data_IF_415389081311
#
_entry.id   IF_415389081311
#
_cell.length_a   1.000
_cell.length_b   1.000
_cell.length_c   1.000
_cell.angle_alpha   90.00
_cell.angle_beta   90.00
_cell.angle_gamma   90.00
#
_symmetry.space_group_name_H-M   'P 1'
#
loop_
_entity.id
_entity.type
_entity.pdbx_description
1 polymer ?
#
# COMPACT_ATOMS: atom_id res chain seq x y z
N UNK A 1 -7.28 -19.26 80.44
CA UNK A 1 -8.54 -19.90 80.68
C UNK A 1 -8.64 -20.71 79.27
N UNK A 2 -8.58 -21.66 80.17
CA UNK A 2 -9.07 -22.66 81.48
C UNK A 2 -8.46 -24.09 81.28
N UNK A 3 -8.33 -24.87 82.43
CA UNK A 3 -7.65 -26.49 82.33
C UNK A 3 -9.37 -27.26 82.29
N UNK A 4 -9.30 -28.56 82.17
CA UNK A 4 -9.39 -29.24 83.26
C UNK A 4 -8.94 -31.27 82.61
N UNK A 5 -7.79 -31.77 82.52
CA UNK A 5 -7.53 -33.01 83.62
C UNK A 5 -8.16 -33.94 83.60
N UNK A 6 -7.95 -35.57 83.82
CA UNK A 6 -8.11 -36.48 83.77
C UNK A 6 -9.17 -36.59 84.95
N UNK A 7 -9.46 -38.08 85.39
CA UNK A 7 -8.92 -39.22 85.16
C UNK A 7 -9.55 -40.64 85.44
N UNK A 8 -9.00 -41.89 85.76
CA UNK A 8 -8.86 -42.97 86.89
C UNK A 8 -10.43 -44.35 87.05
N UNK A 9 -9.99 -45.45 86.68
CA UNK A 9 -9.77 -46.72 87.27
C UNK A 9 -11.20 -47.01 88.44
N UNK A 10 -11.95 -47.99 88.19
CA UNK A 10 -11.47 -49.11 89.52
C UNK A 10 -13.00 -49.99 90.02
N UNK A 11 -12.86 -51.05 90.48
CA UNK A 11 -13.34 -52.72 91.21
C UNK A 11 -14.97 -52.45 91.30
N UNK A 12 -15.80 -53.73 91.71
CA UNK A 12 -15.36 -54.92 92.07
C UNK A 12 -16.91 -55.67 93.55
N UNK A 13 -16.59 -56.77 93.75
CA UNK A 13 -17.30 -57.72 94.51
C UNK A 13 -18.61 -58.13 94.55
N UNK A 14 -18.73 -59.06 94.62
CA UNK A 14 -19.72 -60.55 95.07
C UNK A 14 -20.52 -60.88 96.04
N UNK A 15 -21.92 -61.90 95.85
CA UNK A 15 -22.59 -62.16 96.99
C UNK A 15 -23.50 -63.47 96.43
N UNK A 16 -24.34 -64.07 97.12
CA UNK A 16 -24.47 -65.02 98.21
C UNK A 16 -25.27 -65.58 97.92
N UNK A 17 -25.42 -66.88 99.40
CA UNK A 17 -26.29 -68.13 99.82
C UNK A 17 -26.41 -69.50 99.80
N UNK A 18 -27.48 -69.98 99.98
CA UNK A 18 -27.39 -70.69 101.33
C UNK A 18 -28.33 -72.41 101.34
N UNK A 19 -28.45 -73.59 102.05
CA UNK A 19 -28.14 -73.83 103.36
C UNK A 19 -27.49 -75.19 103.88
N UNK A 20 -27.87 -75.93 104.50
CA UNK A 20 -28.52 -75.85 106.24
C UNK A 20 -28.09 -76.97 106.90
N UNK A 21 -28.48 -77.63 107.62
CA UNK A 21 -28.07 -78.49 109.22
C UNK A 21 -29.09 -79.15 109.80
N UNK A 22 -28.05 -79.90 110.25
CA UNK A 22 -28.68 -81.50 111.05
C UNK A 22 -27.90 -82.19 111.95
N UNK A 23 -28.08 -82.41 112.74
CA UNK A 23 -27.06 -82.94 114.24
C UNK A 23 -27.18 -84.14 115.18
N UNK A 24 -26.50 -84.91 115.70
CA UNK A 24 -26.57 -85.82 116.82
C UNK A 24 -26.38 -87.23 116.86
N UNK A 25 -25.78 -88.08 117.69
CA UNK A 25 -24.76 -88.00 118.14
C UNK A 25 -24.52 -89.38 119.32
N UNK A 26 -23.65 -89.72 119.53
CA UNK A 26 -22.89 -90.61 120.83
C UNK A 26 -23.23 -92.34 120.96
N UNK A 27 -22.02 -93.21 121.31
CA UNK A 27 -22.09 -94.09 121.38
C UNK A 27 -22.92 -94.79 122.17
N UNK A 28 -22.43 -96.50 121.52
CA UNK A 28 -22.04 -97.70 123.01
C UNK A 28 -20.79 -98.56 122.17
N UNK A 29 -20.80 -99.41 122.84
CA UNK A 29 -19.25 -100.13 123.01
C UNK A 29 -18.79 -101.71 122.49
N UNK A 30 -17.64 -101.66 121.86
CA UNK A 30 -16.77 -102.94 121.80
C UNK A 30 -17.54 -104.45 121.00
N UNK A 31 -17.31 -104.38 119.62
CA UNK A 31 -17.07 -105.65 119.32
C UNK A 31 -16.37 -105.11 117.89
N UNK A 32 -15.54 -106.35 117.19
CA UNK A 32 -15.57 -106.34 115.47
C UNK A 32 -14.35 -105.52 115.05
N UNK A 33 -13.25 -105.46 116.13
CA UNK A 33 -12.00 -104.81 115.59
C UNK A 33 -11.01 -105.71 114.55
N UNK A 34 -11.74 -106.62 113.88
CA UNK A 34 -11.46 -107.52 113.00
C UNK A 34 -11.53 -108.09 111.17
N UNK A 35 -12.35 -106.98 111.00
CA UNK A 35 -13.23 -106.58 109.52
C UNK A 35 -12.25 -105.83 108.36
N UNK A 36 -11.79 -104.64 109.21
CA UNK A 36 -11.97 -103.37 109.17
C UNK A 36 -10.56 -103.33 108.04
N UNK A 37 -9.82 -104.42 108.05
CA UNK A 37 -8.56 -104.77 107.44
C UNK A 37 -8.42 -105.19 106.34
N UNK A 38 -9.67 -105.59 105.99
CA UNK A 38 -9.84 -106.36 103.97
C UNK A 38 -10.49 -105.02 103.46
N UNK A 39 -11.82 -104.32 103.78
CA UNK A 39 -12.36 -103.73 103.42
C UNK A 39 -11.77 -102.72 102.62
N UNK A 40 -10.57 -101.91 103.36
CA UNK A 40 -9.54 -101.07 103.23
C UNK A 40 -8.70 -101.07 101.84
N UNK A 41 -8.63 -102.44 101.46
CA UNK A 41 -8.08 -102.80 100.20
C UNK A 41 -8.43 -102.69 99.11
N UNK A 42 -9.62 -103.13 98.95
CA UNK A 42 -10.55 -103.50 97.41
C UNK A 42 -10.81 -101.81 97.14
N UNK A 43 -11.17 -100.78 97.98
CA UNK A 43 -11.55 -99.30 97.93
C UNK A 43 -10.37 -98.52 97.18
N UNK A 44 -9.20 -98.83 98.10
CA UNK A 44 -8.43 -97.89 97.38
C UNK A 44 -7.57 -98.29 95.93
N UNK A 45 -8.05 -99.28 95.18
CA UNK A 45 -7.72 -100.32 93.98
C UNK A 45 -8.94 -99.45 93.33
N UNK A 46 -9.63 -99.40 93.29
CA UNK A 46 -10.86 -98.46 92.55
C UNK A 46 -10.44 -96.80 92.43
N UNK A 47 -10.53 -96.18 93.36
CA UNK A 47 -9.97 -94.86 93.42
C UNK A 47 -8.89 -94.66 92.48
N UNK A 48 -7.66 -95.35 92.68
CA UNK A 48 -6.59 -95.61 92.25
C UNK A 48 -6.42 -95.64 90.46
N UNK A 49 -7.59 -96.50 90.00
CA UNK A 49 -8.27 -97.03 88.78
C UNK A 49 -8.79 -96.11 88.32
N UNK A 50 -9.73 -95.18 88.86
CA UNK A 50 -10.52 -93.96 88.68
C UNK A 50 -9.28 -92.44 87.90
N UNK A 51 -8.79 -92.61 89.38
CA UNK A 51 -7.13 -91.32 89.08
C UNK A 51 -6.82 -91.59 87.54
N UNK A 52 -6.02 -92.74 87.86
CA UNK A 52 -5.55 -92.73 85.98
C UNK A 52 -6.27 -92.96 85.60
N UNK A 53 -8.10 -92.98 84.63
CA UNK A 53 -8.37 -92.81 84.08
C UNK A 53 -8.80 -91.45 83.60
N UNK A 54 -8.63 -90.37 85.06
CA UNK A 54 -8.75 -88.88 85.32
C UNK A 54 -7.23 -88.47 84.57
N UNK A 55 -6.19 -89.00 84.92
CA UNK A 55 -5.07 -88.64 84.47
C UNK A 55 -4.58 -88.79 82.87
N UNK A 56 -5.04 -90.30 82.02
CA UNK A 56 -5.37 -90.35 80.76
C UNK A 56 -6.50 -89.34 80.68
N UNK A 57 -7.37 -89.13 80.65
CA UNK A 57 -8.44 -88.19 80.09
C UNK A 57 -8.06 -86.77 80.26
N UNK A 58 -6.93 -86.06 81.44
CA UNK A 58 -6.29 -85.03 81.35
C UNK A 58 -5.30 -84.59 80.45
N UNK A 59 -4.49 -85.77 79.98
CA UNK A 59 -3.33 -85.86 79.13
C UNK A 59 -4.40 -85.90 78.16
N UNK A 60 -5.08 -86.80 77.09
CA UNK A 60 -5.61 -86.76 76.13
C UNK A 60 -6.48 -85.16 75.64
N UNK A 61 -7.01 -84.60 76.72
CA UNK A 61 -7.67 -83.04 77.21
C UNK A 61 -6.39 -82.24 76.50
N UNK A 62 -4.87 -82.49 76.65
CA UNK A 62 -3.47 -82.04 77.14
C UNK A 62 -3.15 -81.56 75.66
N UNK A 63 -2.85 -83.06 75.09
CA UNK A 63 -3.35 -83.28 73.69
C UNK A 63 -3.73 -82.73 72.88
N UNK A 64 -4.92 -82.68 72.68
CA UNK A 64 -6.41 -82.00 71.96
C UNK A 64 -5.56 -80.88 72.35
N UNK A 65 -5.58 -80.37 73.19
CA UNK A 65 -5.97 -78.40 73.38
C UNK A 65 -4.07 -77.96 72.92
N UNK A 66 -3.01 -78.67 73.03
CA UNK A 66 -1.69 -78.57 72.55
C UNK A 66 -1.64 -78.57 70.73
N UNK A 67 -2.86 -79.32 70.62
CA UNK A 67 -2.86 -79.88 68.49
C UNK A 67 -3.84 -78.46 68.13
N UNK A 68 -4.91 -78.06 69.34
CA UNK A 68 -5.46 -77.35 69.22
C UNK A 68 -4.69 -75.97 69.18
N UNK A 69 -3.89 -75.58 69.90
CA UNK A 69 -2.73 -74.51 69.59
C UNK A 69 -1.92 -74.69 68.61
N UNK A 70 -1.09 -75.69 68.24
CA UNK A 70 -0.70 -75.63 67.11
C UNK A 70 -1.36 -74.93 65.78
N UNK A 71 -2.66 -75.74 65.81
CA UNK A 71 -3.35 -75.10 64.58
C UNK A 71 -4.11 -73.74 64.53
N UNK A 72 -4.04 -73.37 65.45
CA UNK A 72 -4.17 -71.79 65.83
C UNK A 72 -3.41 -71.29 65.15
N UNK A 73 -1.96 -71.01 66.37
CA UNK A 73 -0.96 -70.35 66.01
C UNK A 73 -0.63 -70.80 64.26
N UNK A 74 -0.53 -71.58 64.10
CA UNK A 74 -0.51 -72.03 62.13
C UNK A 74 -1.67 -70.98 61.39
N UNK A 75 -2.76 -71.47 61.50
CA UNK A 75 -4.10 -70.41 61.21
C UNK A 75 -3.22 -68.88 61.10
N UNK A 76 -2.95 -68.34 62.50
CA UNK A 76 -2.67 -67.07 63.14
C UNK A 76 -1.67 -66.50 62.14
N UNK A 77 -0.41 -67.63 61.98
CA UNK A 77 0.50 -67.34 61.10
C UNK A 77 0.18 -66.93 59.57
N UNK A 78 -0.16 -68.10 59.18
CA UNK A 78 -0.88 -67.92 57.73
C UNK A 78 -1.22 -66.55 57.24
N UNK A 79 -2.80 -65.92 58.37
CA UNK A 79 -3.20 -65.24 58.21
C UNK A 79 -2.85 -64.22 58.37
N UNK A 80 -1.82 -63.76 59.34
CA UNK A 80 -0.74 -62.71 59.53
C UNK A 80 0.19 -62.18 58.12
N UNK A 81 0.75 -63.93 57.78
CA UNK A 81 1.34 -63.25 56.37
C UNK A 81 0.12 -63.05 55.29
N UNK A 82 -1.10 -63.29 55.15
CA UNK A 82 -2.41 -62.37 54.26
C UNK A 82 -2.46 -61.37 54.29
N UNK A 83 -2.19 -60.91 55.67
CA UNK A 83 -2.56 -59.39 55.96
C UNK A 83 -1.59 -58.42 55.50
N UNK A 84 0.15 -59.04 55.52
CA UNK A 84 0.99 -58.76 55.41
C UNK A 84 1.12 -58.74 53.56
N UNK A 85 0.53 -59.22 52.82
CA UNK A 85 0.93 -59.42 51.60
C UNK A 85 -0.57 -58.26 51.02
N UNK A 86 -1.91 -58.63 51.33
CA UNK A 86 -3.02 -57.63 51.65
C UNK A 86 -2.35 -56.08 51.74
N UNK A 87 -1.18 -55.86 52.93
CA UNK A 87 -1.12 -54.43 53.32
C UNK A 87 -0.12 -54.49 52.11
N UNK A 88 1.10 -55.11 51.52
CA UNK A 88 2.23 -54.33 50.65
C UNK A 88 1.21 -54.44 49.30
N UNK A 89 0.56 -54.92 49.00
CA UNK A 89 -0.28 -54.58 48.05
C UNK A 89 -0.90 -53.17 47.85
N UNK A 90 -1.69 -53.16 48.90
CA UNK A 90 -2.66 -52.09 49.10
C UNK A 90 -1.43 -50.25 48.94
N UNK A 91 -0.12 -50.88 49.45
CA UNK A 91 0.76 -49.76 49.80
C UNK A 91 1.05 -49.32 48.60
N UNK A 92 1.32 -50.28 48.03
CA UNK A 92 1.77 -50.40 45.79
C UNK A 92 0.63 -50.02 45.55
N UNK A 93 -0.81 -50.26 45.55
CA UNK A 93 -1.62 -49.31 44.93
C UNK A 93 -2.11 -48.00 45.12
N UNK A 94 -1.85 -47.58 46.12
CA UNK A 94 -1.53 -46.37 47.02
C UNK A 94 -0.30 -45.57 45.83
N UNK A 95 0.65 -45.89 45.86
CA UNK A 95 1.65 -45.48 44.94
C UNK A 95 1.20 -45.56 43.55
N UNK A 96 0.80 -46.20 43.07
CA UNK A 96 0.74 -46.24 42.25
C UNK A 96 -0.37 -44.97 40.81
N UNK A 97 -1.35 -45.05 42.10
CA UNK A 97 -2.72 -43.62 42.43
C UNK A 97 -2.17 -42.81 42.03
N UNK A 98 -1.38 -42.59 43.25
CA UNK A 98 -0.57 -41.17 43.71
C UNK A 98 0.15 -40.71 41.62
N UNK A 99 1.35 -41.67 41.23
CA UNK A 99 1.37 -41.29 39.70
C UNK A 99 0.60 -41.29 39.00
N UNK A 100 -0.32 -42.22 38.28
CA UNK A 100 -1.36 -41.76 37.63
C UNK A 100 -2.31 -40.59 37.73
N UNK A 101 -2.32 -40.23 39.49
CA UNK A 101 -2.97 -38.87 39.56
C UNK A 101 -2.29 -37.86 39.18
N UNK A 102 -0.84 -37.69 39.62
CA UNK A 102 0.17 -36.51 39.31
C UNK A 102 0.25 -36.39 37.69
N UNK A 103 0.24 -37.41 36.76
CA UNK A 103 -0.06 -37.46 35.40
C UNK A 103 -1.15 -37.22 34.62
N UNK A 104 -2.20 -37.24 35.42
CA UNK A 104 -3.11 -36.79 35.11
C UNK A 104 -3.70 -35.39 35.41
N UNK A 105 -3.20 -34.63 36.79
CA UNK A 105 -3.15 -33.40 36.71
C UNK A 105 -2.38 -32.51 36.05
N UNK A 106 -0.65 -33.24 35.48
CA UNK A 106 0.04 -32.62 34.56
C UNK A 106 -0.53 -32.52 32.94
N UNK A 107 -1.10 -33.44 32.86
CA UNK A 107 -1.82 -33.71 31.39
C UNK A 107 -2.71 -32.50 31.28
N UNK A 108 -3.79 -32.39 32.16
CA UNK A 108 -4.84 -31.59 32.45
C UNK A 108 -4.38 -29.87 32.53
N UNK A 109 -3.11 -29.60 33.14
CA UNK A 109 -3.01 -28.61 33.11
C UNK A 109 -1.59 -27.96 31.75
N UNK A 110 -1.22 -28.81 30.94
CA UNK A 110 -0.83 -28.78 29.37
C UNK A 110 -2.58 -28.47 28.34
N UNK A 111 -3.50 -29.66 28.90
CA UNK A 111 -4.55 -29.45 28.06
C UNK A 111 -5.03 -27.70 28.48
N UNK A 112 -4.91 -27.35 29.84
CA UNK A 112 -5.45 -26.37 29.84
C UNK A 112 -4.19 -24.66 29.15
N UNK A 113 -3.21 -25.08 29.35
CA UNK A 113 -2.42 -23.94 28.40
C UNK A 113 -2.13 -24.10 27.08
N UNK A 114 -2.61 -25.11 26.49
CA UNK A 114 -3.10 -25.26 24.97
C UNK A 114 -4.18 -24.33 24.67
N UNK A 115 -5.74 -24.64 25.08
CA UNK A 115 -6.53 -24.03 25.06
C UNK A 115 -6.94 -22.68 25.45
N UNK A 116 -5.82 -22.32 26.22
CA UNK A 116 -5.52 -20.86 26.45
C UNK A 116 -5.20 -20.51 25.47
N UNK A 117 -3.80 -20.64 25.03
CA UNK A 117 -3.41 -19.90 23.49
C UNK A 117 -4.01 -19.96 22.36
N UNK A 118 -5.02 -21.45 22.49
CA UNK A 118 -6.06 -21.59 21.06
C UNK A 118 -7.12 -20.25 21.27
N UNK A 119 -7.52 -20.30 22.27
CA UNK A 119 -8.41 -18.90 22.43
C UNK A 119 -8.01 -17.41 22.18
N UNK A 120 -7.13 -17.28 22.48
CA UNK A 120 -6.33 -16.13 22.10
C UNK A 120 -5.81 -15.79 21.12
N UNK A 121 -5.16 -16.89 20.19
CA UNK A 121 -4.87 -16.48 18.88
C UNK A 121 -6.39 -16.91 17.78
N UNK A 122 -7.04 -17.56 18.14
CA UNK A 122 -8.97 -17.36 17.78
C UNK A 122 -9.29 -15.65 17.88
N UNK A 123 -8.89 -15.44 18.94
CA UNK A 123 -9.43 -14.18 19.29
C UNK A 123 -8.65 -12.99 18.66
N UNK A 124 -7.39 -13.43 18.52
CA UNK A 124 -6.64 -12.21 17.26
C UNK A 124 -6.89 -12.29 15.90
N UNK A 125 -7.12 -13.56 15.45
CA UNK A 125 -7.32 -13.60 14.01
C UNK A 125 -8.73 -13.07 13.62
N UNK A 126 -9.97 -13.54 15.36
CA UNK A 126 -11.17 -13.25 14.73
C UNK A 126 -11.39 -11.16 14.29
N UNK A 127 -10.24 -10.57 15.04
CA UNK A 127 -10.02 -9.38 14.71
C UNK A 127 -9.18 -8.62 13.47
N UNK A 128 -8.60 -9.51 13.09
CA UNK A 128 -7.87 -9.46 11.46
C UNK A 128 -8.63 -9.89 10.55
N UNK A 129 -10.02 -10.89 11.03
CA UNK A 129 -10.65 -10.94 9.46
C UNK A 129 -11.99 -9.96 9.43
N UNK A 130 -12.14 -9.29 10.54
CA UNK A 130 -13.05 -8.02 10.88
C UNK A 130 -12.52 -7.41 10.06
N UNK A 131 -11.29 -6.99 10.39
CA UNK A 131 -10.58 -5.40 9.49
C UNK A 131 -10.67 -5.92 8.11
N UNK A 132 -10.29 -6.85 7.95
CA UNK A 132 -10.32 -7.22 6.29
C UNK A 132 -11.23 -6.83 5.89
N UNK A 133 -12.37 -7.60 6.40
CA UNK A 133 -13.80 -7.46 5.93
C UNK A 133 -14.12 -6.13 5.77
N UNK A 134 -14.35 -5.62 7.16
CA UNK A 134 -14.33 -3.95 6.56
C UNK A 134 -13.87 -3.03 5.47
N UNK A 135 -12.64 -3.12 5.36
CA UNK A 135 -11.76 -2.99 4.07
C UNK A 135 -12.30 -3.83 2.38
N UNK A 136 -12.52 -4.94 2.66
CA UNK A 136 -12.96 -5.27 1.43
C UNK A 136 -14.11 -4.91 0.82
N UNK A 137 -15.32 -4.36 2.19
CA UNK A 137 -16.57 -3.64 2.18
C UNK A 137 -16.43 -2.62 1.88
N UNK A 138 -15.79 -1.52 2.07
CA UNK A 138 -15.11 -0.45 2.36
C UNK A 138 -14.78 -0.18 0.52
N UNK A 139 -13.88 -1.24 -0.02
CA UNK A 139 -13.56 -1.56 -1.14
C UNK A 139 -14.36 -1.75 -2.16
N UNK A 140 -15.56 -2.43 -1.93
CA UNK A 140 -16.61 -2.69 -2.58
C UNK A 140 -17.66 -1.93 -2.80
N UNK A 141 -17.71 -0.97 -1.78
CA UNK A 141 -18.89 0.17 -2.27
C UNK A 141 -17.49 1.37 -2.55
N UNK A 142 -16.45 1.59 -2.92
CA UNK A 142 -15.96 1.88 -3.86
C UNK A 142 -15.99 1.99 -5.17
N UNK A 143 -15.66 0.41 -5.40
CA UNK A 143 -16.02 -0.08 -6.81
C UNK A 143 -17.32 -0.47 -7.34
N UNK A 144 -18.40 -0.37 -6.50
CA UNK A 144 -19.85 0.21 -6.93
C UNK A 144 -20.39 1.37 -6.87
N UNK A 145 -19.12 2.28 -6.19
CA UNK A 145 -19.44 3.88 -6.63
C UNK A 145 -18.93 4.14 -8.05
N UNK A 146 -17.69 3.36 -8.73
CA UNK A 146 -16.78 3.58 -9.83
C UNK A 146 -17.92 3.15 -10.64
N UNK A 147 -18.17 1.73 -10.90
CA UNK A 147 -19.24 1.12 -11.26
C UNK A 147 -20.65 1.70 -11.64
N UNK A 148 -21.08 2.42 -10.80
CA UNK A 148 -22.72 2.68 -10.94
C UNK A 148 -22.26 4.26 -11.88
N UNK A 149 -20.93 5.20 -11.31
CA UNK A 149 -20.32 6.03 -12.00
C UNK A 149 -20.26 5.68 -13.61
N UNK A 150 -19.10 4.50 -14.32
CA UNK A 150 -19.60 4.46 -15.67
C UNK A 150 -21.12 3.96 -15.72
N UNK A 151 -21.55 2.94 -15.48
CA UNK A 151 -22.72 2.78 -15.55
C UNK A 151 -23.96 3.31 -15.79
N UNK A 152 -24.04 4.58 -15.28
CA UNK A 152 -25.24 4.90 -15.24
C UNK A 152 -24.84 6.40 -15.96
N UNK A 153 -23.53 7.02 -15.56
CA UNK A 153 -23.39 8.11 -16.52
C UNK A 153 -22.38 7.82 -18.01
N UNK A 154 -22.98 7.54 -19.31
CA UNK A 154 -22.83 6.91 -20.76
C UNK A 154 -21.11 7.44 -20.90
N UNK A 155 -20.51 6.93 -21.57
CA UNK A 155 -19.04 6.83 -21.96
C UNK A 155 -18.98 7.78 -22.85
N UNK A 156 -20.27 8.45 -23.55
CA UNK A 156 -20.31 9.29 -23.86
C UNK A 156 -21.04 10.84 -23.33
N UNK A 157 -20.18 11.23 -22.33
CA UNK A 157 -20.14 12.30 -21.91
C UNK A 157 -20.69 13.93 -23.00
N UNK A 158 -21.18 14.56 -23.01
CA UNK A 158 -21.46 15.71 -23.78
C UNK A 158 -19.87 16.26 -23.63
N UNK A 159 -19.57 17.11 -24.57
CA UNK A 159 -18.00 17.68 -24.33
C UNK A 159 -18.36 19.07 -23.10
N UNK A 160 -17.50 19.44 -22.47
CA UNK A 160 -17.93 20.62 -21.69
C UNK A 160 -17.12 22.05 -22.66
N UNK A 161 -16.76 21.84 -23.50
CA UNK A 161 -16.51 22.82 -24.12
C UNK A 161 -16.98 22.61 -26.00
N UNK A 162 -17.43 23.54 -26.89
CA UNK A 162 -17.16 22.98 -27.66
C UNK A 162 -15.88 23.40 -28.88
N UNK A 163 -15.54 22.75 -30.02
CA UNK A 163 -14.84 23.59 -31.10
C UNK A 163 -14.65 25.01 -31.05
N UNK A 164 -15.38 26.24 -31.33
CA UNK A 164 -15.75 27.13 -31.31
C UNK A 164 -15.65 27.70 -29.71
N UNK A 165 -15.23 27.63 -29.01
CA UNK A 165 -14.73 27.79 -27.42
C UNK A 165 -13.43 27.57 -27.28
N UNK A 166 -12.66 26.34 -27.94
CA UNK A 166 -11.09 26.30 -28.15
C UNK A 166 -10.67 27.24 -29.54
N UNK A 167 -11.21 27.17 -30.31
CA UNK A 167 -11.02 28.10 -31.72
C UNK A 167 -10.37 29.60 -30.83
N UNK A 168 -11.49 29.69 -30.08
CA UNK A 168 -11.44 31.13 -29.35
C UNK A 168 -10.33 31.51 -28.77
N UNK A 169 -9.97 30.32 -28.17
CA UNK A 169 -8.94 30.28 -26.68
C UNK A 169 -7.39 30.50 -27.59
N UNK A 170 -7.45 29.64 -28.99
CA UNK A 170 -6.50 29.69 -29.67
C UNK A 170 -6.07 30.78 -30.33
N UNK A 171 -7.01 31.34 -31.26
CA UNK A 171 -7.49 33.00 -31.16
C UNK A 171 -6.64 33.83 -30.42
N UNK A 172 -7.26 33.82 -29.05
CA UNK A 172 -6.55 34.22 -27.76
C UNK A 172 -5.18 34.75 -27.70
N UNK A 173 -4.37 33.40 -27.94
CA UNK A 173 -3.25 32.83 -27.71
C UNK A 173 -2.60 33.53 -28.67
N UNK A 174 -2.69 33.46 -30.22
CA UNK A 174 -2.39 34.25 -31.33
C UNK A 174 -2.77 35.52 -30.86
N UNK A 175 -3.30 36.33 -30.72
CA UNK A 175 -3.48 37.75 -30.29
C UNK A 175 -2.73 37.95 -28.91
N UNK A 176 -2.80 37.58 -28.16
CA UNK A 176 -1.95 37.99 -27.25
C UNK A 176 -0.19 37.34 -27.38
N UNK A 177 0.46 36.46 -28.02
CA UNK A 177 1.71 36.19 -28.66
C UNK A 177 1.87 37.31 -29.57
N UNK A 178 0.95 37.79 -30.82
CA UNK A 178 1.28 38.93 -31.49
C UNK A 178 2.00 39.98 -30.85
N UNK A 179 0.61 40.28 -29.68
CA UNK A 179 0.77 41.66 -29.45
C UNK A 179 1.97 41.67 -28.25
N UNK A 180 2.67 40.28 -27.45
CA UNK A 180 4.06 40.51 -27.13
C UNK A 180 5.21 40.78 -27.46
N UNK A 181 4.97 39.75 -28.99
CA UNK A 181 6.22 40.11 -29.72
C UNK A 181 6.62 41.63 -30.53
N UNK A 182 5.55 42.36 -30.75
CA UNK A 182 5.21 43.69 -31.05
C UNK A 182 6.19 44.06 -30.53
N UNK A 183 5.57 44.76 -29.16
CA UNK A 183 5.76 45.53 -27.91
C UNK A 183 7.07 45.29 -27.59
N UNK A 184 7.99 43.25 -27.28
CA UNK A 184 8.90 43.41 -27.08
C UNK A 184 10.25 43.84 -28.05
N UNK A 185 9.57 43.61 -29.75
CA UNK A 185 10.35 44.62 -31.08
C UNK A 185 10.65 46.12 -31.01
N UNK A 186 9.60 46.19 -30.96
CA UNK A 186 9.62 48.17 -30.42
C UNK A 186 10.18 48.95 -29.38
N UNK A 187 10.41 48.28 -27.99
CA UNK A 187 11.31 48.26 -27.13
C UNK A 187 12.85 47.92 -27.06
N UNK A 188 13.15 46.98 -27.89
CA UNK A 188 14.84 46.65 -27.92
C UNK A 188 15.45 46.86 -29.06
N UNK A 189 14.24 47.57 -30.23
CA UNK A 189 14.98 48.07 -31.67
C UNK A 189 15.96 49.14 -31.55
N UNK A 190 15.31 50.40 -30.00
CA UNK A 190 16.70 51.39 -29.72
C UNK A 190 17.82 50.94 -29.77
N UNK A 191 18.25 49.80 -29.54
CA UNK A 191 19.28 49.31 -28.58
C UNK A 191 20.19 49.05 -29.57
N UNK A 192 20.13 48.41 -30.89
CA UNK A 192 21.01 48.01 -31.93
C UNK A 192 21.93 49.01 -32.34
N UNK A 193 23.25 49.03 -32.04
CA UNK A 193 24.17 49.99 -32.61
C UNK A 193 24.72 49.51 -33.74
N UNK A 194 25.27 50.67 -35.18
CA UNK A 194 25.84 49.99 -36.15
C UNK A 194 27.72 49.38 -35.58
N UNK A 195 27.37 48.08 -35.75
CA UNK A 195 28.50 47.73 -36.00
C UNK A 195 30.16 48.03 -35.71
N UNK A 196 30.87 47.35 -34.65
CA UNK A 196 32.00 48.62 -34.21
C UNK A 196 33.06 46.74 -33.40
N UNK A 197 32.91 45.39 -33.41
CA UNK A 197 33.94 44.91 -33.84
C UNK A 197 33.82 43.10 -34.30
N UNK A 198 35.26 42.46 -34.57
CA UNK A 198 35.09 41.35 -35.65
C UNK A 198 35.22 40.02 -34.47
N UNK A 199 35.75 40.18 -33.30
CA UNK A 199 35.36 39.09 -32.65
C UNK A 199 34.39 38.58 -31.83
N UNK A 200 33.66 37.35 -31.83
CA UNK A 200 32.58 37.04 -31.06
C UNK A 200 33.04 35.95 -30.09
N UNK A 201 32.33 36.53 -29.14
CA UNK A 201 32.61 36.11 -27.53
C UNK A 201 31.67 34.90 -27.55
N UNK A 202 32.19 33.47 -26.72
CA UNK A 202 31.81 32.20 -27.09
C UNK A 202 30.13 32.02 -26.34
N UNK A 203 29.86 33.14 -25.65
CA UNK A 203 28.51 33.00 -25.53
C UNK A 203 27.42 33.76 -26.70
N UNK A 204 27.98 34.06 -27.76
CA UNK A 204 26.94 34.39 -29.04
C UNK A 204 27.25 33.44 -29.68
N UNK A 205 28.26 32.41 -29.38
CA UNK A 205 28.16 31.48 -30.62
C UNK A 205 27.18 30.38 -29.60
N UNK A 206 27.31 29.86 -28.45
CA UNK A 206 25.79 29.27 -27.85
C UNK A 206 24.67 29.57 -27.96
N UNK A 207 24.45 31.12 -28.18
CA UNK A 207 23.44 32.18 -28.24
C UNK A 207 22.77 31.54 -29.41
N UNK A 208 23.81 31.49 -30.30
CA UNK A 208 23.35 31.25 -32.27
C UNK A 208 23.17 29.71 -32.22
N UNK A 209 23.93 28.96 -31.63
CA UNK A 209 23.80 27.62 -32.17
C UNK A 209 22.26 27.07 -31.12
N UNK A 210 21.30 27.80 -30.15
CA UNK A 210 20.42 27.57 -29.58
C UNK A 210 19.36 28.10 -30.49
N UNK A 211 19.97 29.58 -30.64
CA UNK A 211 18.93 29.91 -31.87
C UNK A 211 18.89 29.41 -33.23
N UNK A 212 19.52 28.17 -33.44
CA UNK A 212 19.29 27.55 -34.80
C UNK A 212 18.10 26.19 -34.85
N UNK A 213 18.68 25.42 -33.39
CA UNK A 213 17.85 24.56 -33.21
C UNK A 213 16.37 25.11 -32.44
N UNK A 214 16.26 26.24 -32.33
CA UNK A 214 14.82 26.89 -31.59
C UNK A 214 14.61 27.30 -33.15
N UNK A 215 14.71 28.19 -34.15
CA UNK A 215 14.18 28.29 -35.33
C UNK A 215 14.62 28.41 -36.75
N UNK A 216 16.04 27.32 -37.06
CA UNK A 216 16.26 26.88 -37.61
C UNK A 216 17.43 27.88 -38.80
N UNK A 217 18.42 27.59 -39.37
CA UNK A 217 19.58 28.22 -39.84
C UNK A 217 18.86 29.16 -40.65
N UNK A 218 18.01 29.42 -41.81
CA UNK A 218 17.77 30.21 -42.56
C UNK A 218 17.55 31.39 -41.24
N UNK A 219 16.61 31.27 -40.52
CA UNK A 219 16.24 32.55 -39.47
C UNK A 219 17.48 32.94 -38.69
N UNK A 220 18.33 32.50 -37.90
CA UNK A 220 19.47 32.36 -37.48
C UNK A 220 20.17 33.25 -38.31
N UNK A 221 20.52 32.83 -39.71
CA UNK A 221 21.27 33.48 -41.03
C UNK A 221 21.01 34.81 -41.15
N UNK A 222 20.03 35.10 -41.32
CA UNK A 222 18.96 36.30 -41.41
C UNK A 222 19.19 37.24 -40.15
N UNK A 223 18.81 36.54 -38.84
CA UNK A 223 18.81 37.26 -37.71
C UNK A 223 20.61 38.23 -37.38
N UNK A 224 21.89 37.60 -37.86
CA UNK A 224 22.93 37.27 -37.75
C UNK A 224 23.11 38.74 -38.85
N UNK A 225 22.28 38.63 -39.64
CA UNK A 225 22.62 39.86 -41.24
C UNK A 225 22.32 41.03 -41.66
N UNK A 226 21.20 41.16 -40.66
CA UNK A 226 20.45 42.24 -41.23
C UNK A 226 19.99 43.39 -40.31
N UNK A 227 20.08 44.60 -40.40
CA UNK A 227 20.07 45.82 -39.64
C UNK A 227 18.91 45.75 -38.65
N UNK A 228 18.19 45.08 -38.10
CA UNK A 228 17.55 45.74 -37.00
C UNK A 228 16.53 46.59 -36.75
N UNK A 229 17.60 47.67 -36.80
CA UNK A 229 17.32 49.52 -36.43
C UNK A 229 16.04 49.51 -37.83
N UNK A 230 16.55 49.42 -38.54
CA UNK A 230 15.47 49.61 -39.68
C UNK A 230 14.08 48.40 -39.91
N UNK A 231 14.90 47.18 -39.58
CA UNK A 231 13.62 45.67 -40.09
C UNK A 231 13.33 45.15 -38.70
N UNK A 232 12.87 45.60 -37.96
CA UNK A 232 12.38 44.76 -36.76
C UNK A 232 11.77 43.72 -37.22
N UNK A 233 10.92 43.74 -38.49
CA UNK A 233 10.09 42.31 -38.68
C UNK A 233 11.05 41.03 -38.50
N UNK A 234 12.18 41.10 -38.33
CA UNK A 234 12.84 39.50 -38.34
C UNK A 234 12.65 39.23 -36.94
N UNK A 235 12.92 40.32 -35.62
CA UNK A 235 13.28 40.05 -34.29
C UNK A 235 11.95 39.52 -33.50
N UNK A 236 10.80 40.60 -34.56
CA UNK A 236 9.14 40.35 -34.11
C UNK A 236 8.69 38.72 -34.38
N UNK A 237 9.21 38.33 -35.54
CA UNK A 237 8.99 37.15 -36.24
C UNK A 237 9.52 35.61 -35.43
N UNK A 238 11.00 36.14 -34.97
CA UNK A 238 11.79 35.75 -33.94
C UNK A 238 11.24 35.50 -32.65
N UNK A 239 10.62 36.29 -31.92
CA UNK A 239 10.11 35.88 -30.71
C UNK A 239 8.47 35.11 -30.93
N UNK A 240 8.20 35.52 -31.80
CA UNK A 240 6.75 35.05 -32.41
C UNK A 240 6.73 33.58 -32.12
N UNK A 241 7.92 33.14 -33.16
CA UNK A 241 7.63 31.77 -33.26
C UNK A 241 8.27 31.02 -32.07
N UNK A 242 9.19 31.52 -31.33
CA UNK A 242 10.14 30.94 -30.46
C UNK A 242 8.42 30.52 -28.86
N UNK A 243 7.90 31.71 -28.56
CA UNK A 243 6.30 31.89 -28.13
C UNK A 243 5.71 30.59 -28.25
N UNK A 244 5.46 30.43 -29.91
CA UNK A 244 3.95 29.29 -30.85
C UNK A 244 5.07 27.76 -30.10
N UNK A 245 6.74 28.02 -30.17
CA UNK A 245 6.90 26.71 -29.79
C UNK A 245 6.83 25.98 -28.72
N UNK A 246 6.83 26.96 -27.16
CA UNK A 246 7.01 26.86 -26.18
C UNK A 246 5.79 26.52 -25.67
N UNK A 247 4.72 27.91 -26.46
CA UNK A 247 3.30 27.48 -26.51
C UNK A 247 2.62 25.95 -26.47
N UNK A 248 3.19 25.33 -28.02
CA UNK A 248 2.77 24.20 -28.11
C UNK A 248 2.86 23.17 -26.98
N UNK A 249 4.13 22.89 -26.87
CA UNK A 249 4.60 22.60 -25.79
C UNK A 249 4.33 22.61 -24.60
N UNK A 250 3.46 23.07 -24.22
CA UNK A 250 3.05 23.77 -22.99
C UNK A 250 1.31 22.90 -23.24
N UNK A 251 1.00 22.97 -23.97
CA UNK A 251 -0.86 22.79 -24.58
C UNK A 251 -0.30 21.16 -24.66
N UNK A 252 0.27 20.33 -25.54
CA UNK A 252 0.80 19.12 -25.70
C UNK A 252 0.87 18.43 -23.97
N UNK A 253 1.77 18.89 -23.49
CA UNK A 253 2.28 18.38 -22.26
C UNK A 253 1.67 17.98 -21.12
N UNK A 254 1.63 16.58 -20.91
CA UNK A 254 1.26 15.92 -19.69
C UNK A 254 2.17 16.37 -18.16
N UNK A 255 3.29 16.80 -18.24
CA UNK A 255 4.09 17.18 -17.13
C UNK A 255 5.03 18.08 -17.38
N UNK A 256 5.48 19.10 -16.93
CA UNK A 256 6.28 20.45 -16.83
C UNK A 256 7.59 20.34 -16.56
N UNK A 257 7.93 19.06 -16.77
CA UNK A 257 9.43 18.66 -15.71
C UNK A 257 10.33 17.83 -16.74
N UNK A 258 10.93 16.49 -16.93
CA UNK A 258 11.79 15.98 -17.47
C UNK A 258 10.71 15.31 -18.47
N UNK A 259 11.53 15.71 -19.70
CA UNK A 259 11.22 14.65 -21.14
C UNK A 259 11.00 13.46 -20.77
N UNK A 260 11.90 12.67 -20.00
CA UNK A 260 11.90 11.31 -20.08
C UNK A 260 10.29 10.71 -19.54
N UNK A 261 10.01 11.49 -18.35
CA UNK A 261 8.91 11.09 -17.36
C UNK A 261 7.56 11.21 -18.59
N UNK A 262 7.75 12.41 -19.44
CA UNK A 262 6.61 12.63 -20.46
C UNK A 262 6.47 11.64 -21.76
N UNK A 263 7.88 11.58 -22.12
CA UNK A 263 8.02 10.51 -23.31
C UNK A 263 7.24 8.95 -23.37
N UNK A 264 7.09 8.72 -21.21
CA UNK A 264 6.48 6.94 -20.97
C UNK A 264 5.14 6.83 -21.23
N UNK A 265 4.77 8.30 -20.36
CA UNK A 265 3.32 8.94 -20.64
C UNK A 265 2.85 8.83 -21.62
N UNK A 266 3.55 9.16 -22.76
CA UNK A 266 3.27 9.71 -24.43
C UNK A 266 2.96 8.45 -24.49
N UNK A 267 4.27 7.54 -24.84
CA UNK A 267 3.91 6.32 -25.60
C UNK A 267 3.03 4.97 -24.95
N UNK A 268 2.78 5.06 -23.55
CA UNK A 268 0.93 4.95 -23.08
C UNK A 268 0.43 4.88 -24.03
N UNK A 269 -0.32 6.21 -23.98
CA UNK A 269 -1.67 7.13 -24.21
C UNK A 269 -1.66 6.74 -26.27
N UNK A 270 -0.06 6.96 -26.69
CA UNK A 270 -0.30 6.46 -28.02
C UNK A 270 -1.00 4.97 -28.91
N UNK A 271 0.03 4.15 -27.46
CA UNK A 271 -0.39 2.36 -27.67
C UNK A 271 -2.09 2.29 -26.98
N UNK A 272 -2.29 3.09 -26.54
CA UNK A 272 -4.12 2.88 -26.13
C UNK A 272 -5.14 3.28 -27.12
N UNK A 273 -4.61 4.50 -27.63
CA UNK A 273 -5.53 5.28 -28.55
C UNK A 273 -5.75 4.99 -29.78
N UNK A 274 -4.71 4.01 -30.36
CA UNK A 274 -4.25 2.83 -31.34
C UNK A 274 -5.66 1.92 -31.03
N UNK A 275 -5.61 1.43 -29.53
CA UNK A 275 -6.41 0.18 -29.78
C UNK A 275 -7.48 0.37 -29.24
N UNK A 276 -8.16 1.58 -28.06
CA UNK A 276 -9.34 1.31 -27.36
C UNK A 276 -10.37 2.10 -28.35
N UNK A 277 -11.19 2.34 -28.24
CA UNK A 277 -12.55 2.90 -28.03
C UNK A 277 -12.13 4.81 -28.42
N UNK A 278 -12.76 5.55 -28.84
CA UNK A 278 -12.39 6.74 -28.54
C UNK A 278 -12.50 7.32 -27.12
N UNK A 279 -13.94 6.88 -26.50
CA UNK A 279 -14.30 7.50 -24.99
C UNK A 279 -13.68 6.82 -24.06
N UNK A 280 -12.87 5.60 -24.20
CA UNK A 280 -12.04 4.93 -23.19
C UNK A 280 -10.77 5.66 -23.47
N UNK A 281 -10.07 5.88 -24.41
CA UNK A 281 -8.67 6.36 -24.28
C UNK A 281 -8.89 7.88 -24.06
N UNK A 282 -10.30 8.80 -24.37
CA UNK A 282 -10.23 9.80 -23.63
C UNK A 282 -10.58 9.98 -21.96
N UNK A 283 -11.49 8.96 -21.80
CA UNK A 283 -11.25 9.08 -19.96
C UNK A 283 -9.95 8.56 -19.55
N UNK A 284 -9.00 7.96 -20.26
CA UNK A 284 -7.56 7.44 -19.60
C UNK A 284 -7.17 8.85 -19.48
N UNK A 285 -7.14 9.34 -20.79
CA UNK A 285 -6.17 10.63 -20.50
C UNK A 285 -6.39 11.77 -19.16
N UNK A 286 -8.10 12.08 -19.53
CA UNK A 286 -8.65 12.95 -18.24
C UNK A 286 -8.11 12.27 -17.11
N UNK A 287 -8.18 11.23 -16.92
CA UNK A 287 -7.92 10.19 -15.68
C UNK A 287 -6.20 10.56 -15.17
N UNK A 288 -5.55 10.34 -16.23
CA UNK A 288 -4.04 9.91 -15.95
C UNK A 288 -3.12 11.69 -15.76
N UNK A 289 -4.00 12.41 -16.25
CA UNK A 289 -3.90 14.32 -16.04
C UNK A 289 -4.09 14.45 -15.02
N UNK A 290 -5.26 13.69 -14.63
CA UNK A 290 -6.05 14.30 -13.08
C UNK A 290 -4.85 13.60 -11.57
N UNK A 291 -4.47 12.31 -12.08
CA UNK A 291 -3.70 11.51 -10.89
C UNK A 291 -2.08 12.40 -11.27
N UNK A 292 -1.29 12.68 -12.23
CA UNK A 292 -0.28 13.55 -12.40
C UNK A 292 -0.32 14.32 -11.88
N UNK A 293 -1.43 15.47 -11.95
CA UNK A 293 -1.40 16.64 -11.87
C UNK A 293 -1.74 16.65 -9.98
N UNK A 294 -2.09 15.53 -9.39
CA UNK A 294 -2.16 15.10 -8.20
C UNK A 294 -0.57 14.86 -7.10
N UNK A 295 -0.08 13.58 -7.95
CA UNK A 295 1.26 13.15 -7.54
C UNK A 295 2.76 14.57 -7.51
N UNK A 296 2.12 15.41 -8.58
CA UNK A 296 3.27 16.37 -8.58
C UNK A 296 2.67 17.27 -7.89
N UNK A 297 1.94 17.59 -6.79
CA UNK A 297 0.87 18.77 -6.23
C UNK A 297 2.38 19.32 -5.29
N UNK A 298 3.02 18.72 -4.42
CA UNK A 298 3.56 18.93 -3.41
C UNK A 298 4.98 19.11 -3.70
N UNK A 299 5.08 18.99 -5.13
CA UNK A 299 6.68 19.27 -5.59
C UNK A 299 6.96 20.52 -6.26
N UNK A 300 7.74 21.67 -5.81
CA UNK A 300 8.41 22.39 -6.59
C UNK A 300 8.08 22.67 -8.13
N UNK A 301 7.18 23.18 -9.01
CA UNK A 301 7.22 23.57 -10.30
C UNK A 301 8.18 23.72 -11.21
N UNK A 302 8.82 24.10 -11.82
CA UNK A 302 9.75 24.94 -12.79
C UNK A 302 8.82 26.38 -12.98
N UNK A 303 9.46 26.87 -13.22
CA UNK A 303 9.07 28.08 -14.12
C UNK A 303 9.00 28.52 -15.65
N UNK A 304 7.68 28.57 -16.00
CA UNK A 304 7.81 28.04 -17.12
C UNK A 304 7.97 29.35 -18.23
N UNK A 305 8.02 30.64 -17.02
CA UNK A 305 8.69 31.85 -18.29
C UNK A 305 10.34 31.61 -18.34
N UNK A 306 11.06 31.30 -17.89
CA UNK A 306 12.78 30.56 -17.94
C UNK A 306 13.15 30.24 -19.22
N UNK A 307 12.24 29.72 -19.77
CA UNK A 307 12.15 28.98 -21.18
C UNK A 307 12.09 30.12 -22.36
N UNK A 308 11.13 31.05 -21.84
CA UNK A 308 10.65 32.11 -22.80
C UNK A 308 12.06 33.09 -22.64
N UNK A 309 12.24 33.64 -21.19
CA UNK A 309 13.54 34.47 -21.56
C UNK A 309 14.62 34.09 -21.51
N UNK A 310 15.35 33.19 -21.45
CA UNK A 310 16.33 32.32 -22.25
C UNK A 310 16.49 32.22 -23.54
N UNK A 311 15.16 32.06 -24.52
CA UNK A 311 15.43 32.07 -25.55
C UNK A 311 15.49 33.33 -26.44
N UNK A 312 13.65 34.44 -25.77
CA UNK A 312 14.37 36.31 -26.12
C UNK A 312 15.80 36.65 -26.36
N UNK A 313 16.53 36.18 -25.02
CA UNK A 313 18.19 37.16 -24.39
C UNK A 313 19.08 36.35 -25.69
N UNK A 314 18.65 35.26 -25.88
CA UNK A 314 19.26 34.27 -27.06
C UNK A 314 19.02 34.47 -28.40
N UNK A 315 17.99 34.84 -28.86
CA UNK A 315 17.83 35.72 -30.06
C UNK A 315 18.06 37.21 -30.12
N UNK A 316 18.17 37.93 -29.39
CA UNK A 316 19.00 39.39 -28.85
C UNK A 316 20.38 38.95 -29.04
N UNK A 317 21.30 38.56 -28.87
CA UNK A 317 22.38 38.53 -28.51
C UNK A 317 23.19 37.14 -30.57
N UNK A 318 22.01 36.93 -30.71
CA UNK A 318 22.39 36.31 -31.73
C UNK A 318 22.19 37.39 -33.14
N UNK A 319 21.17 37.99 -33.01
CA UNK A 319 20.58 39.40 -33.65
C UNK A 319 21.78 40.55 -33.83
N UNK A 320 22.41 40.41 -32.68
CA UNK A 320 23.70 41.07 -32.34
C UNK A 320 23.56 42.34 -31.65
N UNK A 321 22.61 42.11 -30.63
CA UNK A 321 22.60 43.21 -29.45
C UNK A 321 24.12 42.81 -28.35
N UNK A 322 25.01 43.84 -28.96
CA UNK A 322 26.23 43.82 -28.02
C UNK A 322 25.75 44.89 -26.70
N UNK A 323 25.37 44.44 -25.71
CA UNK A 323 25.22 44.98 -24.68
C UNK A 323 26.45 44.42 -24.11
N UNK A 324 26.90 45.46 -22.57
CA UNK A 324 28.33 45.00 -21.61
C UNK A 324 27.24 43.92 -20.26
N UNK A 325 26.17 43.78 -20.63
CA UNK A 325 25.22 43.00 -19.94
C UNK A 325 25.62 41.43 -20.20
N UNK A 326 26.02 40.69 -19.31
CA UNK A 326 26.19 39.14 -19.73
C UNK A 326 24.17 38.29 -19.86
N UNK A 327 24.51 37.55 -20.35
CA UNK A 327 23.04 36.86 -20.82
C UNK A 327 22.17 36.67 -19.28
N UNK A 328 22.48 36.34 -18.54
CA UNK A 328 21.59 36.32 -16.97
C UNK A 328 21.34 37.82 -16.64
N UNK A 329 21.77 38.95 -16.85
CA UNK A 329 21.62 40.25 -16.43
C UNK A 329 20.40 40.92 -17.84
N UNK A 330 20.99 40.30 -18.70
CA UNK A 330 19.54 40.72 -20.27
C UNK A 330 18.79 39.61 -19.72
N UNK A 331 18.34 38.49 -19.47
CA UNK A 331 17.37 37.52 -19.05
C UNK A 331 16.61 38.06 -18.06
N UNK A 332 17.11 38.81 -17.01
CA UNK A 332 16.92 39.14 -15.54
C UNK A 332 16.00 40.88 -16.15
N UNK A 333 16.60 41.34 -17.24
CA UNK A 333 16.49 42.85 -17.63
C UNK A 333 15.07 42.38 -18.39
N UNK A 334 14.64 41.45 -19.34
CA UNK A 334 13.71 40.99 -19.90
C UNK A 334 12.16 40.62 -18.98
N UNK A 335 12.70 40.08 -18.12
CA UNK A 335 11.72 39.14 -17.10
C UNK A 335 11.35 40.35 -16.40
N UNK A 336 12.43 41.46 -15.90
CA UNK A 336 11.77 42.65 -15.32
C UNK A 336 10.41 43.58 -16.04
N UNK A 337 10.60 43.66 -17.04
CA UNK A 337 10.32 44.41 -18.38
C UNK A 337 8.79 43.41 -18.76
N UNK A 338 8.66 42.84 -19.48
CA UNK A 338 7.51 41.90 -19.94
C UNK A 338 6.85 40.56 -19.12
N UNK A 339 7.57 39.75 -17.68
CA UNK A 339 6.65 39.26 -17.20
C UNK A 339 5.54 39.00 -16.96
N UNK A 340 4.58 39.90 -17.02
CA UNK A 340 3.56 40.35 -17.24
C UNK A 340 2.76 39.67 -18.35
N UNK A 341 3.17 39.72 -19.65
CA UNK A 341 3.14 39.65 -20.98
C UNK A 341 3.31 37.75 -21.24
N UNK A 342 4.02 37.83 -20.92
CA UNK A 342 4.70 35.88 -20.93
C UNK A 342 4.19 35.17 -19.80
N UNK A 343 3.57 35.59 -18.93
CA UNK A 343 2.50 35.10 -17.91
C UNK A 343 1.22 35.18 -18.37
N UNK A 344 0.92 35.81 -19.50
CA UNK A 344 -0.47 36.02 -20.17
C UNK A 344 -0.35 34.97 -20.62
N UNK A 345 0.36 34.73 -22.33
CA UNK A 345 0.75 33.37 -22.74
C UNK A 345 0.81 32.20 -22.00
N UNK A 346 1.60 32.34 -21.23
CA UNK A 346 1.70 30.83 -20.53
C UNK A 346 0.35 30.28 -19.49
N UNK A 347 -0.47 30.96 -19.10
CA UNK A 347 -1.63 31.27 -18.41
C UNK A 347 -3.18 30.42 -19.59
N UNK A 348 -3.16 31.21 -21.08
CA UNK A 348 -3.61 30.74 -21.66
C UNK A 348 -2.98 29.40 -22.21
N UNK A 349 -2.03 29.08 -22.61
CA UNK A 349 -1.55 27.70 -22.76
C UNK A 349 -1.80 26.53 -22.03
N UNK A 350 -1.88 26.77 -20.66
CA UNK A 350 -2.15 26.37 -19.66
C UNK A 350 -3.86 25.62 -19.73
N UNK A 351 -4.32 27.06 -19.99
CA UNK A 351 -6.25 26.97 -20.06
C UNK A 351 -6.05 26.30 -21.41
N UNK A 352 -5.74 26.04 -22.36
CA UNK A 352 -5.58 25.50 -24.02
C UNK A 352 -5.12 23.62 -23.34
N UNK A 353 -4.75 23.46 -22.55
CA UNK A 353 -3.81 21.90 -22.02
C UNK A 353 -4.70 21.71 -20.91
N UNK A 354 -5.59 22.44 -20.28
CA UNK A 354 -7.08 22.31 -19.46
C UNK A 354 -7.92 22.30 -20.73
N UNK A 355 -8.18 22.38 -21.48
CA UNK A 355 -9.43 22.23 -22.42
C UNK A 355 -9.16 21.31 -23.11
N UNK A 356 -8.17 21.12 -23.55
CA UNK A 356 -8.02 20.44 -24.88
C UNK A 356 -8.09 18.61 -23.87
N UNK A 357 -7.30 18.71 -22.95
CA UNK A 357 -6.89 17.62 -21.77
C UNK A 357 -7.78 17.11 -21.30
N UNK A 358 -8.82 17.97 -20.52
CA UNK A 358 -9.79 17.31 -19.54
C UNK A 358 -11.41 17.47 -20.11
N UNK A 359 -11.55 17.94 -21.10
CA UNK A 359 -12.84 18.88 -21.16
C UNK A 359 -13.38 18.22 -22.69
N UNK A 360 -12.66 17.59 -23.33
CA UNK A 360 -13.09 17.16 -24.99
C UNK A 360 -12.73 15.62 -24.60
N UNK A 361 -13.82 15.27 -25.02
CA UNK A 361 -14.13 13.39 -24.95
C UNK A 361 -14.48 12.53 -26.70
N UNK A 362 -14.97 13.64 -27.42
CA UNK A 362 -15.73 13.47 -28.71
C UNK A 362 -14.23 13.34 -29.24
N UNK A 363 -13.68 13.61 -29.56
CA UNK A 363 -12.45 14.10 -30.49
C UNK A 363 -11.05 14.56 -29.87
N UNK A 364 -9.72 14.07 -30.12
CA UNK A 364 -9.24 14.85 -29.94
C UNK A 364 -8.54 16.01 -30.71
N UNK A 365 -7.83 17.14 -29.88
CA UNK A 365 -7.80 18.29 -30.46
C UNK A 365 -6.20 18.37 -30.16
N UNK A 366 -5.79 18.82 -31.39
CA UNK A 366 -4.24 18.69 -31.29
C UNK A 366 -4.03 20.30 -31.58
N UNK A 367 -2.88 20.72 -31.28
CA UNK A 367 -2.64 22.63 -31.80
C UNK A 367 -1.38 22.45 -33.13
N UNK A 368 -1.72 23.10 -34.21
CA UNK A 368 -0.68 23.51 -35.00
C UNK A 368 0.24 24.21 -34.89
N UNK A 369 1.63 23.59 -35.11
CA UNK A 369 2.27 24.24 -34.93
C UNK A 369 3.54 23.64 -36.26
N UNK A 370 4.13 24.92 -36.88
CA UNK A 370 4.78 24.08 -38.29
C UNK A 370 6.22 24.22 -38.02
N UNK A 371 7.32 23.04 -38.06
CA UNK A 371 8.60 23.59 -37.86
C UNK A 371 9.26 24.12 -38.93
N UNK A 372 10.46 24.59 -38.53
CA UNK A 372 11.02 25.38 -40.25
C UNK A 372 11.83 23.91 -41.42
N UNK A 373 11.36 24.57 -42.31
CA UNK A 373 11.72 23.67 -43.14
C UNK A 373 10.81 22.62 -43.48
N UNK A 374 9.81 22.46 -43.15
CA UNK A 374 8.70 21.99 -43.65
C UNK A 374 8.23 21.80 -44.75
N UNK A 375 7.72 21.55 -46.06
CA UNK A 375 7.15 22.04 -47.49
C UNK A 375 6.24 22.85 -46.96
N UNK A 376 5.76 23.66 -47.87
CA UNK A 376 4.56 24.26 -47.91
C UNK A 376 2.83 23.53 -48.21
N UNK A 377 2.15 23.38 -48.19
CA UNK A 377 0.88 22.58 -47.85
C UNK A 377 0.04 23.90 -48.01
N UNK A 378 -0.62 24.18 -49.21
CA UNK A 378 -1.54 25.48 -48.97
C UNK A 378 -2.89 24.71 -48.79
N UNK A 379 -2.81 23.10 -48.50
CA UNK A 379 -4.59 22.59 -48.29
C UNK A 379 -4.43 22.41 -46.59
N UNK A 380 -3.16 22.57 -45.91
CA UNK A 380 -3.28 22.85 -44.62
C UNK A 380 -2.90 23.51 -43.88
N UNK A 381 -2.04 24.75 -44.37
CA UNK A 381 -1.48 25.91 -43.78
C UNK A 381 -1.84 27.54 -44.54
N UNK A 382 -1.98 28.32 -44.06
CA UNK A 382 -1.80 29.80 -45.01
C UNK A 382 -0.75 30.46 -45.06
N UNK A 383 0.12 30.97 -46.31
CA UNK A 383 0.80 31.85 -46.24
C UNK A 383 0.85 33.60 -45.57
N UNK A 384 1.41 33.98 -45.04
CA UNK A 384 1.09 34.96 -44.30
C UNK A 384 2.02 36.35 -45.05
N UNK A 385 1.63 36.84 -45.89
CA UNK A 385 2.20 38.13 -46.94
C UNK A 385 2.84 39.01 -46.16
N UNK A 386 4.27 39.31 -46.24
CA UNK A 386 4.82 40.51 -45.13
C UNK A 386 3.79 42.03 -45.23
N UNK A 387 3.70 42.35 -44.33
CA UNK A 387 3.36 43.49 -44.39
C UNK A 387 4.32 44.65 -44.05
N UNK A 388 3.98 45.27 -45.32
CA UNK A 388 4.88 46.20 -45.67
C UNK A 388 5.14 46.37 -47.31
N UNK A 389 4.59 45.12 -48.46
CA UNK A 389 4.93 45.38 -49.41
C UNK A 389 3.48 45.84 -50.01
N UNK A 390 2.86 47.31 -50.24
CA UNK A 390 2.01 47.92 -50.84
C UNK A 390 2.17 47.45 -51.96
N UNK A 391 1.01 46.93 -52.39
CA UNK A 391 0.88 46.88 -54.24
C UNK A 391 1.47 45.71 -54.75
N UNK A 392 2.76 44.75 -54.19
CA UNK A 392 3.16 43.27 -55.35
C UNK A 392 1.87 42.12 -55.23
N UNK A 393 1.82 41.60 -56.45
CA UNK A 393 0.78 40.48 -56.58
C UNK A 393 1.52 39.26 -55.42
N UNK A 394 0.52 38.80 -54.67
CA UNK A 394 0.91 37.82 -53.75
C UNK A 394 1.64 36.90 -54.78
N UNK A 395 3.28 36.64 -54.01
CA UNK A 395 4.42 35.49 -55.04
C UNK A 395 3.61 34.39 -55.04
N UNK A 396 3.62 33.14 -55.80
CA UNK A 396 2.84 32.33 -56.29
C UNK A 396 3.93 30.90 -55.43
N UNK A 397 3.34 30.22 -54.32
CA UNK A 397 4.24 29.66 -53.47
C UNK A 397 5.38 28.91 -55.26
N UNK A 398 6.61 28.78 -54.75
CA UNK A 398 7.26 27.31 -55.27
C UNK A 398 6.67 26.14 -54.87
N UNK A 399 6.76 25.36 -55.80
CA UNK A 399 6.71 24.03 -55.36
C UNK A 399 7.68 22.98 -54.45
N UNK A 400 8.75 23.81 -54.14
CA UNK A 400 9.96 23.72 -53.40
C UNK A 400 10.28 24.42 -52.17
N UNK A 401 8.95 25.26 -51.66
CA UNK A 401 8.85 26.55 -51.15
C UNK A 401 9.22 26.07 -49.62
N UNK A 402 9.79 26.41 -48.68
CA UNK A 402 9.24 26.08 -46.76
C UNK A 402 9.19 26.54 -46.34
N UNK A 403 8.65 26.38 -44.82
CA UNK A 403 8.17 26.99 -44.11
C UNK A 403 9.44 27.55 -43.43
N UNK A 404 9.46 28.81 -43.47
CA UNK A 404 10.89 29.67 -42.06
C UNK A 404 9.74 29.94 -41.28
N UNK A 405 8.80 29.88 -40.62
CA UNK A 405 8.98 30.05 -39.18
C UNK A 405 7.06 30.30 -39.49
N UNK A 406 6.33 29.61 -37.99
CA UNK A 406 4.60 29.66 -37.34
C UNK A 406 4.76 31.39 -37.42
N UNK A 407 3.78 31.98 -37.33
CA UNK A 407 3.13 32.98 -37.21
C UNK A 407 1.76 32.94 -36.53
N UNK A 408 1.05 32.19 -36.74
CA UNK A 408 -0.18 31.68 -36.13
C UNK A 408 0.02 30.23 -35.57
N UNK A 409 -0.54 29.73 -34.46
CA UNK A 409 -0.79 28.03 -34.37
C UNK A 409 -2.13 27.98 -34.82
N UNK A 410 -1.87 26.39 -35.51
CA UNK A 410 -3.53 25.92 -35.57
C UNK A 410 -4.15 25.07 -35.29
N UNK A 411 -5.30 24.65 -35.33
CA UNK A 411 -6.01 23.68 -34.34
C UNK A 411 -6.31 22.36 -35.26
N UNK A 412 -5.67 21.36 -35.06
CA UNK A 412 -6.59 19.90 -35.75
C UNK A 412 -7.33 19.28 -34.62
N UNK A 413 -8.18 18.84 -35.23
CA UNK A 413 -9.75 17.46 -34.77
C UNK A 413 -8.83 16.34 -35.87
N UNK A 414 -9.03 15.22 -34.65
CA UNK A 414 -8.94 14.28 -35.22
C UNK A 414 -9.84 13.09 -34.28
N UNK A 415 -10.55 12.21 -35.08
CA UNK A 415 -11.63 11.44 -34.56
C UNK A 415 -11.59 9.86 -35.10
N UNK A 416 -11.52 9.11 -33.93
CA UNK A 416 -11.23 7.97 -34.78
C UNK A 416 -12.68 7.20 -35.46
N UNK A 417 -12.22 6.07 -35.98
CA UNK A 417 -13.50 5.47 -36.73
C UNK A 417 -13.50 4.45 -36.56
N UNK A 418 -15.07 4.73 -35.89
CA UNK A 418 -15.51 3.61 -34.96
C UNK A 418 -15.36 2.25 -35.55
N UNK A 419 -14.93 0.88 -34.97
CA UNK A 419 -14.64 -0.51 -35.26
C UNK A 419 -13.66 -0.56 -36.48
N UNK A 420 -12.80 0.37 -36.92
CA UNK A 420 -11.18 0.38 -37.35
C UNK A 420 -10.30 0.71 -36.20
N UNK A 421 -9.32 -0.16 -36.10
CA UNK A 421 -7.99 -0.14 -35.05
C UNK A 421 -7.16 0.73 -36.14
N UNK A 422 -6.42 2.29 -35.58
CA UNK A 422 -5.39 2.69 -35.97
C UNK A 422 -6.36 3.83 -36.97
N UNK A 423 -7.30 4.10 -37.28
CA UNK A 423 -7.97 4.64 -38.23
C UNK A 423 -8.74 5.83 -37.64
N UNK A 424 -8.22 7.03 -37.99
CA UNK A 424 -8.45 8.47 -38.11
C UNK A 424 -8.79 9.14 -39.18
N UNK A 425 -9.86 9.98 -38.55
CA UNK A 425 -10.86 11.01 -39.72
C UNK A 425 -10.17 12.87 -39.22
N UNK A 426 -9.58 12.78 -39.81
CA UNK A 426 -8.87 14.59 -39.40
C UNK A 426 -9.66 15.42 -40.15
N UNK A 427 -9.83 16.70 -39.54
CA UNK A 427 -10.45 17.86 -39.86
C UNK A 427 -9.77 18.87 -39.00
N UNK A 428 -9.10 19.91 -40.04
CA UNK A 428 -8.63 21.37 -39.63
C UNK A 428 -9.23 21.95 -39.07
N UNK A 429 -9.85 22.54 -37.80
CA UNK A 429 -10.44 23.78 -37.17
C UNK A 429 -9.82 24.99 -37.57
N UNK A 430 -8.75 25.29 -37.62
CA UNK A 430 -8.09 26.36 -38.19
C UNK A 430 -6.74 26.29 -38.73
N UNK A 431 -6.34 26.78 -39.76
CA UNK A 431 -4.85 26.58 -40.30
C UNK A 431 -4.43 27.06 -39.66
N UNK A 432 -2.62 26.55 -39.19
CA UNK A 432 -1.93 27.58 -38.85
C UNK A 432 -1.35 28.72 -40.18
N UNK A 433 -0.99 30.17 -39.55
CA UNK A 433 0.22 30.73 -40.55
C UNK A 433 0.85 30.97 -40.57
N UNK A 434 1.71 31.10 -41.60
CA UNK A 434 3.43 30.59 -41.62
C UNK A 434 3.93 31.75 -42.63
N UNK A 435 5.38 32.22 -42.30
CA UNK A 435 5.81 32.61 -43.29
C UNK A 435 7.13 31.62 -44.24
N UNK A 436 7.16 31.84 -45.32
CA UNK A 436 8.05 30.75 -46.52
C UNK A 436 9.06 31.84 -46.31
N UNK A 437 10.63 30.55 -46.54
CA UNK A 437 11.94 31.31 -46.44
C UNK A 437 11.61 31.91 -48.62
N UNK A 438 10.98 32.03 -49.32
CA UNK A 438 11.51 32.90 -50.36
C UNK A 438 11.02 34.40 -50.26
N UNK A 439 9.85 34.26 -48.91
CA UNK A 439 9.61 36.09 -48.97
C UNK A 439 10.47 36.70 -48.17
N UNK A 440 11.56 36.31 -48.04
CA UNK A 440 13.02 37.21 -47.57
C UNK A 440 14.13 36.84 -48.65
N UNK A 441 13.95 36.61 -49.37
CA UNK A 441 15.19 35.51 -50.09
C UNK A 441 15.40 36.69 -51.71
N UNK A 442 14.74 37.67 -51.55
CA UNK A 442 14.50 39.23 -53.00
C UNK A 442 14.56 40.45 -52.08
N UNK A 443 15.13 40.59 -51.59
CA UNK A 443 15.76 41.57 -50.78
C UNK A 443 17.16 42.09 -50.99
#
# INVERSE_FOLDING_TARGET
>A
MSSVTSPTTSSSVAYYGVGFLGIFSIASYFSVTKLWDRFRRERNASDSKQLQRQIEALREALQQKEDDLTGLREALAAEKVQVQSKQAALDQATEELGRVKLQSEKQLEEVRGRNARLAEALHTHAREVSMANEESQRLRTMNEQLQATTNTTSLTKPDRLGDVDVIRLVETLNGEICQTAELMADVVKPEFQQSASEDEPGEIQEATEYTKELLGEKMTNMLRNVDHREKDILLRYSFQASMYAYSEWIITSWVYRDRNEEQLVQEIYDRLREREEQPISAQWRILTRKYIRQIYRETPQPDLSDYFFDAFSRILMTAGLRSQESLEELTERLRQQFSSHVAAVINIAIQLNTAIGDSVTSCELVPIYCETGIPFDDTSMENTPLSGRTLEVPRVPRTDDSVLCTTKMGLLQSVKVKGRDGEWTHRILLRPKIILRSAFEIA
#
